data_IF_763050613007
#
_entry.id   IF_763050613007
#
_cell.length_a   1.000
_cell.length_b   1.000
_cell.length_c   1.000
_cell.angle_alpha   90.00
_cell.angle_beta   90.00
_cell.angle_gamma   90.00
#
_symmetry.space_group_name_H-M   'P 1'
#
loop_
_entity.id
_entity.type
_entity.pdbx_description
1 polymer ?
#
# COMPACT_ATOMS: atom_id res chain seq x y z
N UNK A 1 13.12 -19.84 2.41
CA UNK A 1 14.35 -19.07 2.00
C UNK A 1 14.88 -17.86 3.12
N UNK A 2 16.15 -18.60 3.30
CA UNK A 2 16.94 -17.60 3.49
C UNK A 2 16.74 -15.65 3.75
N UNK A 3 17.47 -14.82 4.60
CA UNK A 3 17.11 -13.58 4.54
C UNK A 3 17.89 -13.40 3.04
N UNK A 4 18.89 -13.26 3.24
CA UNK A 4 19.90 -12.87 2.24
C UNK A 4 19.37 -13.20 0.62
N UNK A 5 19.31 -14.19 0.45
CA UNK A 5 18.06 -14.99 -0.77
C UNK A 5 17.03 -13.76 -0.93
N UNK A 6 16.30 -13.78 -0.12
CA UNK A 6 14.87 -13.10 -0.06
C UNK A 6 15.25 -11.44 -0.32
N UNK A 7 16.30 -10.79 0.13
CA UNK A 7 16.67 -8.75 0.06
C UNK A 7 16.89 -9.54 -1.52
N UNK A 8 18.17 -10.15 -1.84
CA UNK A 8 18.79 -9.98 -3.38
C UNK A 8 17.92 -9.97 -4.01
N UNK A 9 16.82 -11.43 -4.26
CA UNK A 9 15.52 -11.28 -4.72
C UNK A 9 14.46 -10.24 -5.44
N UNK A 10 14.32 -9.75 -4.08
CA UNK A 10 13.41 -8.29 -3.62
C UNK A 10 14.32 -7.36 -4.13
N UNK A 11 15.48 -6.84 -3.81
CA UNK A 11 16.46 -5.81 -4.48
C UNK A 11 16.16 -5.92 -6.25
N UNK A 12 16.55 -7.19 -6.68
CA UNK A 12 16.61 -7.75 -8.50
C UNK A 12 14.99 -7.22 -8.62
N UNK A 13 14.39 -7.23 -8.48
CA UNK A 13 12.60 -7.28 -8.72
C UNK A 13 12.18 -5.59 -8.59
N UNK A 14 12.46 -5.20 -7.77
CA UNK A 14 12.55 -3.51 -7.81
C UNK A 14 13.52 -2.76 -8.47
N UNK A 15 14.59 -3.50 -8.93
CA UNK A 15 15.60 -2.66 -9.55
C UNK A 15 15.30 -2.60 -10.69
N UNK A 16 14.68 -4.27 -11.67
CA UNK A 16 14.19 -4.48 -12.97
C UNK A 16 13.02 -3.96 -13.50
N UNK A 17 12.24 -4.03 -12.32
CA UNK A 17 10.75 -2.49 -12.44
C UNK A 17 11.21 -1.18 -12.85
N UNK A 18 12.19 -0.78 -11.82
CA UNK A 18 12.71 0.86 -11.86
C UNK A 18 12.96 1.30 -13.10
N UNK A 19 13.91 0.13 -13.98
CA UNK A 19 14.61 0.06 -15.43
C UNK A 19 13.48 0.42 -16.30
N UNK A 20 13.00 -0.75 -16.21
CA UNK A 20 11.20 -0.57 -17.08
C UNK A 20 10.93 0.80 -17.58
N UNK A 21 10.71 0.94 -15.93
CA UNK A 21 9.37 2.33 -15.64
C UNK A 21 9.93 3.46 -16.48
N UNK A 22 11.33 3.68 -16.24
CA UNK A 22 11.97 4.76 -16.75
C UNK A 22 12.54 4.52 -18.08
N UNK A 23 12.67 3.46 -19.04
CA UNK A 23 12.49 2.92 -20.40
C UNK A 23 11.52 3.73 -20.84
N UNK A 24 10.42 3.59 -20.36
CA UNK A 24 8.76 3.84 -20.90
C UNK A 24 8.54 5.63 -21.04
N UNK A 25 9.17 5.89 -19.82
CA UNK A 25 9.01 7.25 -19.37
C UNK A 25 10.43 8.25 -19.36
N UNK A 26 10.70 8.50 -20.52
CA UNK A 26 12.45 9.19 -20.78
C UNK A 26 12.60 10.58 -20.23
N UNK A 27 10.95 11.28 -19.97
CA UNK A 27 10.90 12.77 -19.50
C UNK A 27 11.52 12.84 -18.30
N UNK A 28 12.75 14.10 -18.65
CA UNK A 28 13.66 14.57 -18.05
C UNK A 28 12.83 15.90 -17.23
N UNK A 29 13.02 15.60 -15.72
CA UNK A 29 12.98 17.00 -14.90
C UNK A 29 14.87 17.37 -14.30
N UNK A 30 14.41 18.40 -15.10
CA UNK A 30 15.88 19.38 -15.10
C UNK A 30 16.36 19.34 -13.63
N UNK A 31 16.89 19.06 -13.33
CA UNK A 31 17.75 18.45 -11.53
C UNK A 31 19.05 17.23 -11.43
N UNK A 32 19.59 17.06 -10.80
CA UNK A 32 21.26 16.10 -10.53
C UNK A 32 19.85 15.08 -10.64
N UNK A 33 20.26 14.24 -11.38
CA UNK A 33 20.11 12.79 -11.37
C UNK A 33 20.20 12.01 -9.95
N UNK A 34 19.29 11.82 -9.72
CA UNK A 34 19.40 10.73 -8.32
C UNK A 34 19.59 9.27 -9.03
N UNK A 35 20.79 9.41 -8.56
CA UNK A 35 21.07 7.40 -9.22
C UNK A 35 20.34 6.64 -8.52
N UNK A 36 19.85 5.48 -10.28
CA UNK A 36 19.62 4.46 -10.18
C UNK A 36 19.18 3.68 -9.10
N UNK A 37 20.37 3.19 -8.38
CA UNK A 37 20.70 2.42 -7.19
C UNK A 37 20.02 3.09 -6.51
N UNK A 38 20.40 4.76 -5.85
CA UNK A 38 19.39 5.37 -5.11
C UNK A 38 18.04 5.40 -4.50
N UNK A 39 17.45 5.13 -5.99
CA UNK A 39 15.65 5.39 -5.68
C UNK A 39 15.36 3.75 -5.71
N UNK A 40 16.21 2.56 -6.32
CA UNK A 40 15.60 1.28 -6.15
C UNK A 40 15.83 1.11 -4.40
N UNK A 41 17.36 1.34 -4.35
CA UNK A 41 17.52 1.32 -2.72
C UNK A 41 16.24 1.80 -2.28
N UNK A 42 16.02 2.37 -2.01
CA UNK A 42 14.86 3.45 -1.43
C UNK A 42 13.63 3.08 -1.06
N UNK A 43 13.40 2.26 -2.52
CA UNK A 43 12.08 1.55 -2.80
C UNK A 43 11.74 0.26 -2.22
N UNK A 44 13.05 -0.57 -2.04
CA UNK A 44 13.69 -1.60 -1.65
C UNK A 44 13.29 -1.62 -0.15
N UNK A 45 13.86 -0.72 0.71
CA UNK A 45 13.51 -0.16 2.22
C UNK A 45 12.47 -0.03 2.30
N UNK A 46 10.89 0.84 1.19
CA UNK A 46 10.20 1.18 1.68
C UNK A 46 9.02 0.21 1.74
N UNK A 47 9.39 -1.19 0.51
CA UNK A 47 9.00 -2.45 0.54
C UNK A 47 9.05 -3.01 2.06
N UNK A 48 10.82 -3.52 2.36
CA UNK A 48 10.82 -3.78 3.78
C UNK A 48 10.39 -3.40 4.83
N UNK A 49 9.94 -1.97 4.79
CA UNK A 49 9.58 -1.46 6.13
C UNK A 49 7.83 -1.62 6.29
N UNK A 50 7.55 -2.25 5.19
CA UNK A 50 5.87 -2.68 5.73
C UNK A 50 5.84 -4.05 6.56
N UNK A 51 6.80 -4.38 6.65
CA UNK A 51 7.05 -6.12 7.05
C UNK A 51 6.28 -5.72 8.68
N UNK A 52 5.20 -6.82 8.84
CA UNK A 52 4.13 -6.59 10.41
C UNK A 52 5.37 -6.64 11.58
N UNK A 53 6.87 -6.92 11.24
CA UNK A 53 7.62 -7.19 12.28
C UNK A 53 8.14 -6.08 12.80
N UNK A 54 7.81 -4.91 11.45
CA UNK A 54 7.95 -3.39 12.31
C UNK A 54 7.13 -2.33 13.01
N UNK A 55 7.29 -1.94 14.46
CA UNK A 55 6.09 -1.31 15.06
C UNK A 55 6.22 0.31 14.59
N UNK A 56 7.20 0.78 14.33
CA UNK A 56 7.83 2.29 13.63
C UNK A 56 8.85 2.23 12.80
N UNK A 57 8.79 3.34 12.48
CA UNK A 57 9.88 3.64 11.12
C UNK A 57 11.16 3.80 12.10
N UNK A 58 11.47 4.18 13.39
CA UNK A 58 12.51 3.81 14.29
C UNK A 58 13.02 2.61 14.38
N UNK A 59 12.04 2.00 14.68
CA UNK A 59 12.63 0.56 14.96
C UNK A 59 12.85 -0.20 13.88
N UNK A 60 12.36 0.04 12.32
CA UNK A 60 12.19 -0.16 11.32
C UNK A 60 13.79 0.28 11.11
N UNK A 61 14.21 1.51 10.88
CA UNK A 61 15.55 2.41 10.66
C UNK A 61 16.78 1.92 11.89
N UNK A 62 16.38 1.32 12.88
CA UNK A 62 17.26 0.38 14.06
C UNK A 62 17.59 -1.06 13.05
N UNK A 63 16.75 -1.76 12.73
CA UNK A 63 16.91 -2.84 12.18
C UNK A 63 17.92 -2.82 10.76
N UNK A 64 17.51 -1.79 10.29
CA UNK A 64 18.51 -1.52 8.56
C UNK A 64 19.49 -1.29 9.07
N UNK A 65 19.95 -0.22 9.91
CA UNK A 65 21.05 0.28 10.22
C UNK A 65 22.28 -0.91 10.83
N UNK A 66 21.35 -1.69 11.69
CA UNK A 66 21.96 -3.23 12.22
C UNK A 66 22.39 -4.22 11.37
N UNK A 67 21.73 -4.80 9.94
CA UNK A 67 21.74 -6.10 9.41
C UNK A 67 21.40 -5.34 8.02
N UNK A 68 21.05 -4.35 7.53
CA UNK A 68 20.29 -4.30 5.73
C UNK A 68 21.77 -3.38 5.27
N UNK A 69 22.80 -2.92 6.67
CA UNK A 69 23.95 -1.96 6.30
C UNK A 69 24.98 -2.68 5.02
N UNK A 70 25.77 -3.76 5.16
CA UNK A 70 25.92 -4.65 4.19
C UNK A 70 25.40 -4.51 3.08
N UNK A 71 24.17 -4.62 2.77
CA UNK A 71 23.68 -4.71 1.13
C UNK A 71 23.62 -3.52 0.80
N UNK A 72 23.37 -2.41 2.07
CA UNK A 72 22.72 -0.88 1.21
C UNK A 72 24.26 0.13 2.56
N UNK A 73 25.05 -0.02 1.60
CA UNK A 73 25.90 0.81 1.96
C UNK A 73 26.02 2.32 2.14
N UNK A 74 25.15 2.84 1.24
CA UNK A 74 25.02 4.10 1.31
C UNK A 74 23.27 4.99 1.84
N UNK A 75 23.33 3.78 3.06
CA UNK A 75 21.87 4.09 4.08
C UNK A 75 21.68 4.97 4.99
N UNK A 76 20.78 5.80 4.05
CA UNK A 76 20.93 7.10 4.89
C UNK A 76 20.31 7.54 6.35
N UNK A 77 20.61 8.99 6.87
CA UNK A 77 19.52 8.63 7.80
C UNK A 77 18.40 8.67 8.39
N UNK A 78 18.13 8.34 8.96
CA UNK A 78 16.24 7.92 9.07
C UNK A 78 15.66 9.03 9.05
N UNK A 79 16.06 10.33 9.04
CA UNK A 79 14.69 11.83 8.32
C UNK A 79 14.98 11.76 7.12
N UNK A 80 16.12 11.27 6.33
CA UNK A 80 16.28 11.48 5.05
C UNK A 80 15.56 10.49 4.58
N UNK A 81 15.81 9.18 4.90
CA UNK A 81 15.19 7.86 4.38
C UNK A 81 13.63 8.54 4.40
N UNK A 82 13.17 8.78 5.33
CA UNK A 82 11.80 8.64 5.33
C UNK A 82 11.02 10.22 4.48
N UNK A 83 11.93 10.91 4.37
CA UNK A 83 11.57 12.08 3.22
C UNK A 83 11.63 11.66 1.80
N UNK A 84 12.96 10.38 1.63
CA UNK A 84 12.71 10.22 -0.13
C UNK A 84 11.62 9.31 0.01
N UNK A 85 11.25 8.52 0.88
CA UNK A 85 10.14 7.40 0.73
C UNK A 85 8.68 8.44 0.87
N UNK A 86 8.60 9.05 1.35
CA UNK A 86 7.30 9.93 1.24
C UNK A 86 7.33 10.91 -0.32
N UNK A 87 8.72 11.40 -0.84
CA UNK A 87 8.64 11.75 -2.15
C UNK A 87 8.60 10.78 -3.65
N UNK A 88 8.50 9.44 -3.06
CA UNK A 88 8.30 8.61 -3.93
C UNK A 88 7.17 7.82 -3.57
N UNK A 89 6.73 8.10 -2.63
CA UNK A 89 5.25 7.17 -2.30
C UNK A 89 4.06 7.54 -3.13
N UNK A 90 3.54 8.10 -3.68
CA UNK A 90 2.83 8.52 -4.54
C UNK A 90 2.96 8.47 -5.98
N UNK A 91 3.71 8.19 -6.29
CA UNK A 91 4.19 8.30 -7.89
C UNK A 91 4.58 6.69 -8.26
N UNK A 92 5.40 6.06 -7.08
CA UNK A 92 6.53 5.11 -7.69
C UNK A 92 5.90 4.06 -6.36
N UNK A 93 6.02 3.89 -4.81
CA UNK A 93 5.79 2.74 -4.23
C UNK A 93 4.76 1.69 -4.43
N UNK A 94 3.61 2.66 -4.68
CA UNK A 94 2.29 2.45 -4.64
C UNK A 94 2.46 1.18 -6.57
N UNK A 95 2.79 1.90 -7.16
CA UNK A 95 2.95 0.85 -8.52
C UNK A 95 3.81 -0.34 -8.31
N UNK A 96 4.59 0.57 -7.61
CA UNK A 96 6.29 -1.17 -7.17
C UNK A 96 5.00 -2.06 -6.53
N UNK A 97 4.54 -1.70 -5.34
CA UNK A 97 3.64 -2.87 -4.55
C UNK A 97 2.27 -3.54 -5.47
N UNK A 98 1.85 -2.66 -6.46
CA UNK A 98 1.04 -3.51 -7.48
C UNK A 98 1.54 -4.23 -8.63
N UNK A 99 3.19 -4.15 -8.70
CA UNK A 99 3.54 -4.67 -10.04
C UNK A 99 4.10 -6.16 -9.20
N UNK A 100 4.55 -6.04 -8.15
CA UNK A 100 5.15 -7.26 -7.30
C UNK A 100 3.91 -7.67 -6.90
N UNK A 101 2.46 -7.31 -6.30
CA UNK A 101 1.37 -8.10 -6.50
C UNK A 101 1.47 -9.25 -7.38
N UNK A 102 1.19 -8.43 -8.69
CA UNK A 102 1.07 -8.97 -10.11
C UNK A 102 1.60 -10.50 -10.66
N UNK A 103 2.82 -10.58 -9.63
CA UNK A 103 3.69 -11.78 -9.85
C UNK A 103 3.64 -12.73 -8.56
N UNK A 104 2.63 -12.16 -7.74
CA UNK A 104 2.34 -13.28 -6.57
C UNK A 104 1.20 -13.88 -6.26
N UNK A 105 -0.02 -12.89 -7.14
CA UNK A 105 -1.33 -13.50 -7.37
C UNK A 105 -1.41 -14.20 -8.29
N UNK A 106 -2.47 -15.36 -8.06
CA UNK A 106 -2.58 -16.49 -9.09
C UNK A 106 -3.90 -16.06 -10.26
N UNK A 107 -3.96 -15.50 -11.07
CA UNK A 107 -4.99 -15.18 -12.18
C UNK A 107 -5.93 -16.26 -12.23
N UNK A 108 -5.39 -17.62 -12.34
CA UNK A 108 -6.57 -18.61 -12.28
C UNK A 108 -7.43 -19.02 -11.01
N UNK A 109 -7.48 -18.08 -10.02
CA UNK A 109 -8.04 -18.12 -8.91
C UNK A 109 -9.51 -18.12 -8.81
N UNK A 110 -10.76 -18.46 -8.24
CA UNK A 110 -11.52 -18.64 -8.79
C UNK A 110 -12.24 -17.78 -8.42
N UNK A 111 -12.11 -17.07 -7.21
CA UNK A 111 -13.10 -15.82 -6.29
C UNK A 111 -11.48 -15.46 -5.41
N UNK A 112 -11.71 -13.83 -5.49
CA UNK A 112 -10.90 -13.02 -4.84
C UNK A 112 -11.91 -12.73 -3.53
N UNK A 113 -11.92 -12.28 -2.12
CA UNK A 113 -12.19 -11.60 -1.19
C UNK A 113 -12.52 -10.29 -0.92
N UNK A 114 -13.49 -9.59 -1.04
CA UNK A 114 -13.17 -8.05 -0.32
C UNK A 114 -14.04 -7.77 0.66
N UNK A 115 -13.34 -6.81 1.47
CA UNK A 115 -13.50 -6.90 3.06
C UNK A 115 -13.36 -5.37 2.70
N UNK A 116 -14.76 -4.65 3.91
CA UNK A 116 -13.82 -3.34 4.26
C UNK A 116 -13.64 -3.20 5.59
N UNK A 117 -12.60 -2.11 6.24
CA UNK A 117 -12.50 -1.99 7.77
C UNK A 117 -12.13 -0.77 7.71
N UNK A 118 -12.04 -0.56 9.36
CA UNK A 118 -11.89 1.11 9.48
C UNK A 118 -10.95 1.36 9.81
N UNK A 119 -10.06 2.04 9.47
CA UNK A 119 -9.04 2.69 9.63
C UNK A 119 -8.69 3.94 10.44
N UNK A 120 -8.36 3.97 11.68
CA UNK A 120 -8.14 5.59 12.27
C UNK A 120 -7.06 6.45 11.65
N UNK A 121 -7.33 7.51 11.16
CA UNK A 121 -6.70 8.51 10.72
C UNK A 121 -5.78 8.92 11.59
N UNK A 122 -6.87 9.80 12.54
CA UNK A 122 -6.29 11.21 13.41
C UNK A 122 -7.32 11.06 14.84
N UNK A 123 -7.27 11.82 15.77
CA UNK A 123 -8.39 11.69 16.99
C UNK A 123 -8.71 13.35 17.07
N UNK A 124 -9.55 13.61 17.23
CA UNK A 124 -10.57 14.74 16.63
C UNK A 124 -9.72 16.11 16.53
N UNK A 125 -8.89 16.38 17.91
CA UNK A 125 -8.54 17.04 18.22
C UNK A 125 -6.96 17.89 17.13
N UNK A 126 -6.70 17.06 16.49
CA UNK A 126 -5.64 17.24 15.78
C UNK A 126 -6.30 17.48 14.15
N UNK A 127 -6.75 16.72 13.91
CA UNK A 127 -8.09 16.60 13.00
C UNK A 127 -8.68 18.14 12.28
N UNK A 128 -9.15 18.38 13.80
CA UNK A 128 -10.20 20.15 13.65
C UNK A 128 -8.97 20.96 13.99
N UNK A 129 -7.70 21.06 14.19
CA UNK A 129 -7.10 22.05 14.28
C UNK A 129 -5.56 22.34 13.41
N UNK A 130 -5.98 21.42 12.10
CA UNK A 130 -4.86 21.14 11.25
C UNK A 130 -5.57 20.93 9.57
N UNK A 131 -6.92 20.92 9.96
CA UNK A 131 -7.76 20.37 8.83
C UNK A 131 -7.02 19.34 7.95
N UNK A 132 -6.70 18.27 8.68
CA UNK A 132 -5.33 17.19 8.34
C UNK A 132 -6.81 16.20 7.64
N UNK A 133 -6.96 16.00 6.95
CA UNK A 133 -7.82 15.07 6.12
C UNK A 133 -9.39 15.31 5.51
N UNK A 134 -9.78 16.90 6.26
CA UNK A 134 -10.98 17.57 5.95
C UNK A 134 -11.40 17.40 4.21
N UNK A 135 -12.42 16.49 4.23
CA UNK A 135 -13.64 16.34 3.34
C UNK A 135 -13.15 14.66 2.82
N UNK A 136 -12.18 13.64 3.05
CA UNK A 136 -11.36 12.91 2.89
C UNK A 136 -11.66 11.15 3.64
N UNK A 137 -11.41 11.98 5.26
CA UNK A 137 -11.81 10.93 6.05
C UNK A 137 -13.20 11.58 7.05
N UNK A 138 -14.17 10.52 7.60
CA UNK A 138 -15.79 10.87 8.42
C UNK A 138 -15.29 10.84 10.01
N UNK A 139 -15.89 11.72 10.53
CA UNK A 139 -15.72 11.20 12.17
C UNK A 139 -16.77 10.18 12.49
N UNK A 140 -16.31 9.24 13.55
CA UNK A 140 -16.97 8.13 14.09
C UNK A 140 -16.61 7.64 15.49
N UNK A 141 -17.71 7.31 16.29
CA UNK A 141 -17.33 7.21 18.02
C UNK A 141 -16.94 6.07 18.37
N UNK A 142 -15.31 5.75 18.56
CA UNK A 142 -15.19 4.75 19.16
C UNK A 142 -15.42 4.15 20.66
N UNK A 143 -16.72 2.84 20.73
CA UNK A 143 -17.68 2.47 21.35
C UNK A 143 -17.31 2.13 22.45
N UNK A 144 -15.91 1.84 22.33
CA UNK A 144 -15.03 1.29 24.29
C UNK A 144 -14.38 2.52 25.01
N UNK A 145 -14.08 3.81 24.08
CA UNK A 145 -13.31 4.99 24.73
C UNK A 145 -14.01 6.19 24.88
N UNK A 146 -15.24 6.13 24.23
CA UNK A 146 -15.89 7.46 24.32
C UNK A 146 -15.04 8.78 23.10
N UNK A 147 -13.53 8.42 22.94
CA UNK A 147 -13.49 9.16 22.12
C UNK A 147 -13.64 9.00 20.42
N UNK A 148 -13.83 10.20 19.60
CA UNK A 148 -14.29 10.73 18.26
C UNK A 148 -12.91 10.85 17.83
N UNK A 149 -12.94 9.98 16.57
CA UNK A 149 -11.55 9.71 15.73
C UNK A 149 -12.22 9.71 14.13
N UNK A 150 -11.49 10.41 13.27
CA UNK A 150 -11.54 10.46 12.17
C UNK A 150 -11.15 9.38 11.82
N UNK A 151 -12.24 8.45 10.76
CA UNK A 151 -12.05 7.28 10.21
C UNK A 151 -11.77 7.62 8.37
N UNK A 152 -11.32 6.19 8.61
CA UNK A 152 -11.09 5.65 6.36
C UNK A 152 -11.86 4.50 6.58
N UNK A 153 -12.53 4.21 5.90
CA UNK A 153 -12.96 2.75 5.12
C UNK A 153 -11.92 2.47 4.50
N UNK A 154 -11.03 1.30 4.57
CA UNK A 154 -10.17 0.81 3.95
C UNK A 154 -10.97 -0.40 3.06
N UNK A 155 -11.45 -0.43 1.88
CA UNK A 155 -11.38 -1.69 1.05
C UNK A 155 -10.20 -2.31 0.73
N UNK A 156 -10.34 -3.84 0.56
CA UNK A 156 -9.54 -4.48 0.01
C UNK A 156 -10.09 -5.12 -0.66
N UNK A 157 -9.25 -5.64 -1.91
CA UNK A 157 -9.46 -7.01 -2.62
C UNK A 157 -7.95 -7.88 -2.16
N UNK A 158 -8.24 -9.47 -1.88
CA UNK A 158 -7.57 -10.21 -1.77
C UNK A 158 -7.16 -11.45 -2.19
N UNK A 159 -6.63 -12.39 -3.21
CA UNK A 159 -6.53 -13.98 -3.24
C UNK A 159 -6.26 -14.24 -2.62
N UNK A 160 -7.36 -15.88 -3.10
CA UNK A 160 -6.77 -16.80 -1.54
C UNK A 160 -5.82 -16.92 -1.08
N UNK A 161 -4.68 -16.84 -1.86
CA UNK A 161 -2.79 -17.13 -1.27
C UNK A 161 -3.11 -15.75 -0.57
N UNK A 162 -3.48 -14.98 -0.04
CA UNK A 162 -3.77 -13.92 0.77
C UNK A 162 -2.88 -12.30 0.13
N UNK A 163 -2.53 -12.86 -1.48
CA UNK A 163 -2.08 -11.34 -2.01
C UNK A 163 -2.98 -9.99 -2.46
N UNK A 164 -2.80 -9.16 -1.53
CA UNK A 164 -3.77 -7.83 -2.21
C UNK A 164 -3.55 -7.51 -3.35
N UNK A 165 -4.57 -7.74 -4.15
CA UNK A 165 -4.36 -7.16 -5.49
C UNK A 165 -5.53 -5.71 -6.09
N UNK A 166 -6.01 -5.56 -5.15
CA UNK A 166 -6.41 -3.76 -5.13
C UNK A 166 -7.02 -3.17 -4.07
N UNK A 167 -7.22 -2.35 -3.74
CA UNK A 167 -7.30 -1.27 -2.15
C UNK A 167 -7.80 -0.09 -2.88
N UNK A 168 -8.85 0.48 -1.93
CA UNK A 168 -9.19 2.17 -2.05
C UNK A 168 -9.25 2.35 -0.74
N UNK A 169 -9.50 4.02 -0.56
CA UNK A 169 -10.00 5.01 0.84
C UNK A 169 -11.21 5.41 0.66
N UNK A 170 -11.85 5.33 1.57
CA UNK A 170 -12.76 6.48 1.87
C UNK A 170 -13.30 7.03 2.80
N UNK A 171 -14.45 7.85 2.98
CA UNK A 171 -14.70 8.38 4.03
C UNK A 171 -15.80 7.22 5.26
N UNK A 172 -15.34 7.29 6.38
CA UNK A 172 -16.04 5.86 7.16
C UNK A 172 -17.78 6.16 6.69
N UNK A 173 -18.05 7.12 6.90
CA UNK A 173 -19.65 7.19 6.11
C UNK A 173 -20.04 6.72 5.03
N UNK A 174 -19.07 6.70 4.17
CA UNK A 174 -19.59 6.24 2.61
C UNK A 174 -20.18 4.30 2.18
N UNK A 175 -21.38 4.63 1.87
CA UNK A 175 -22.02 3.26 1.23
C UNK A 175 -20.84 2.25 0.59
N UNK A 176 -20.95 0.83 0.79
CA UNK A 176 -19.69 0.23 1.18
C UNK A 176 -19.89 0.02 -0.82
N UNK A 177 -21.00 0.01 -1.57
CA UNK A 177 -21.78 -0.50 -3.01
C UNK A 177 -20.40 0.30 -3.55
N UNK A 178 -20.71 1.57 -3.54
CA UNK A 178 -19.77 2.31 -4.38
C UNK A 178 -18.60 2.20 -4.62
N UNK A 179 -17.84 1.95 -3.40
CA UNK A 179 -16.55 1.35 -2.96
C UNK A 179 -16.27 0.15 -3.69
N UNK A 180 -17.39 -1.09 -3.32
CA UNK A 180 -16.96 -2.34 -4.29
C UNK A 180 -17.10 -2.16 -5.41
N UNK A 181 -18.15 -1.40 -6.46
CA UNK A 181 -17.97 -1.22 -7.57
C UNK A 181 -16.95 -0.80 -7.90
N UNK A 182 -16.30 0.46 -7.67
CA UNK A 182 -15.04 0.86 -8.13
C UNK A 182 -13.60 -0.08 -7.68
N UNK A 183 -13.57 -0.85 -7.20
CA UNK A 183 -12.76 -1.92 -6.81
C UNK A 183 -12.85 -3.29 -7.92
N UNK A 184 -14.07 -3.08 -8.24
CA UNK A 184 -14.09 -4.43 -9.08
C UNK A 184 -13.65 -4.09 -10.63
N UNK A 185 -14.13 -2.46 -10.66
CA UNK A 185 -13.44 -2.17 -12.08
C UNK A 185 -12.34 -1.86 -11.76
N UNK A 186 -11.79 -1.92 -11.24
CA UNK A 186 -10.09 -1.38 -11.02
C UNK A 186 -9.56 -2.68 -10.65
N UNK A 187 -9.65 -4.31 -10.16
CA UNK A 187 -9.06 -5.01 -10.04
C UNK A 187 -9.38 -6.35 -11.29
N UNK A 188 -10.45 -6.41 -11.76
CA UNK A 188 -10.87 -7.07 -12.98
C UNK A 188 -10.60 -7.91 -13.06
N UNK A 189 -11.32 -8.70 -11.89
CA UNK A 189 -11.68 -10.04 -11.59
C UNK A 189 -13.14 -10.63 -11.71
N UNK A 190 -13.01 -11.60 -11.87
CA UNK A 190 -15.02 -12.09 -12.42
C UNK A 190 -15.42 -12.24 -11.38
N UNK A 191 -15.30 -12.79 -10.36
CA UNK A 191 -15.75 -13.19 -8.99
C UNK A 191 -15.53 -12.69 -7.88
N UNK A 192 -16.03 -12.42 -7.07
CA UNK A 192 -15.96 -12.09 -5.50
C UNK A 192 -16.87 -12.39 -4.34
N UNK A 193 -16.16 -12.88 -3.48
CA UNK A 193 -17.01 -12.99 -2.11
C UNK A 193 -16.45 -11.79 -1.58
N UNK A 194 -17.62 -11.49 -1.12
CA UNK A 194 -17.80 -9.86 -0.29
C UNK A 194 -18.62 -10.46 1.16
N UNK A 195 -18.38 -9.85 2.59
CA UNK A 195 -19.61 -10.14 3.61
C UNK A 195 -20.97 -9.63 3.43
N UNK A 196 -21.92 -10.07 3.25
CA UNK A 196 -23.84 -10.01 3.02
C UNK A 196 -23.95 -8.79 4.09
N UNK A 197 -23.29 -8.00 4.70
CA UNK A 197 -23.82 -7.16 5.72
C UNK A 197 -24.26 -5.75 4.59
N UNK A 198 -23.73 -6.24 3.17
CA UNK A 198 -24.59 -5.42 1.81
C UNK A 198 -25.48 -6.38 1.59
N UNK A 199 -26.63 -6.38 2.04
CA UNK A 199 -28.18 -6.81 0.78
C UNK A 199 -28.01 -7.73 -0.16
N UNK A 200 -29.19 -8.72 -0.11
CA UNK A 200 -28.75 -9.91 -1.00
C UNK A 200 -28.98 -10.31 -2.19
N UNK A 201 -27.93 -9.46 -3.21
CA UNK A 201 -28.00 -9.99 -4.72
C UNK A 201 -26.55 -9.19 -5.12
N UNK A 202 -25.86 -10.07 -4.23
CA UNK A 202 -24.22 -10.20 -4.58
C UNK A 202 -23.63 -11.77 -5.46
N UNK A 203 -24.88 -12.14 -5.90
CA UNK A 203 -24.99 -13.78 -6.49
C UNK A 203 -25.30 -13.42 -8.15
N UNK A 204 -24.85 -12.68 -8.78
CA UNK A 204 -24.53 -12.39 -10.12
C UNK A 204 -23.31 -12.38 -11.09
N UNK A 205 -23.07 -14.17 -11.59
CA UNK A 205 -22.17 -14.16 -12.66
C UNK A 205 -22.36 -12.94 -13.57
N UNK A 206 -21.39 -11.86 -13.63
CA UNK A 206 -20.92 -11.23 -14.91
C UNK A 206 -20.37 -12.26 -15.95
N UNK A 207 -21.12 -13.02 -16.94
CA UNK A 207 -21.17 -13.00 -18.10
C UNK A 207 -21.32 -12.34 -19.25
N UNK A 208 -20.27 -11.54 -20.14
CA UNK A 208 -20.33 -10.76 -20.67
C UNK A 208 -18.94 -10.57 -21.77
#
# INVERSE_FOLDING_TARGET
MDLDSFLISLYVQINDWWRAKRRQSPRRAPGRPALLSATSEVLTLAILAQWPRFRSERDFWRFASSHLRPYFPTLCSQSRLNRRIRALWSQNCLSCSKNLARGLYEPSAVYRVMDTTLVPAVVRVRACRKGLFAGQASFGRYRSKIEWVYWFKVALVVDPDGVATAFGLAPANSDERPIGDALIVSDHHDTYLADTRASPRWCGSVTG
#
